data_IF_366686608661
#
_entry.id   IF_366686608661
#
_cell.length_a   1.000
_cell.length_b   1.000
_cell.length_c   1.000
_cell.angle_alpha   90.00
_cell.angle_beta   90.00
_cell.angle_gamma   90.00
#
_symmetry.space_group_name_H-M   'P 1'
#
loop_
_entity.id
_entity.type
_entity.pdbx_description
1 polymer ?
#
# COMPACT_ATOMS: atom_id res chain seq x y z
N UNK A 1 -14.40 11.54 7.59
CA UNK A 1 -14.19 11.01 6.16
C UNK A 1 -14.70 9.71 6.65
N UNK A 2 -15.45 9.04 5.40
CA UNK A 2 -16.39 8.23 5.06
C UNK A 2 -15.22 6.71 5.39
N UNK A 3 -15.63 5.42 6.30
CA UNK A 3 -14.67 4.66 6.43
C UNK A 3 -14.76 3.86 4.70
N UNK A 4 -13.60 2.99 5.06
CA UNK A 4 -13.43 2.26 3.61
C UNK A 4 -14.09 1.44 3.27
N UNK A 5 -14.79 0.84 4.31
CA UNK A 5 -16.26 -0.04 4.31
C UNK A 5 -17.01 0.65 3.83
N UNK A 6 -17.72 1.87 4.23
CA UNK A 6 -18.81 2.16 3.14
C UNK A 6 -18.45 2.75 2.19
N UNK A 7 -17.30 3.23 1.90
CA UNK A 7 -17.02 3.78 0.45
C UNK A 7 -17.35 2.81 -0.87
N UNK A 8 -16.54 1.07 -0.30
CA UNK A 8 -17.25 -0.44 -0.90
C UNK A 8 -17.96 -0.27 -1.08
N UNK A 9 -19.30 -0.23 -0.05
CA UNK A 9 -20.69 -0.94 0.14
C UNK A 9 -21.43 0.51 -0.49
N UNK A 10 -21.26 1.45 -0.92
CA UNK A 10 -21.94 2.79 -1.44
C UNK A 10 -21.99 2.24 -3.00
N UNK A 11 -20.52 2.01 -3.42
CA UNK A 11 -20.26 1.54 -4.73
C UNK A 11 -21.30 0.19 -5.38
N UNK A 12 -20.94 -1.01 -4.65
CA UNK A 12 -21.85 -1.65 -4.80
C UNK A 12 -23.14 -1.53 -4.96
N UNK A 13 -23.74 -1.17 -3.86
CA UNK A 13 -25.24 -0.24 -4.36
C UNK A 13 -25.44 0.28 -5.21
N UNK A 14 -24.57 1.35 -5.72
CA UNK A 14 -25.00 2.02 -7.21
C UNK A 14 -24.73 1.24 -8.38
N UNK A 15 -23.68 0.39 -8.31
CA UNK A 15 -23.79 -0.61 -9.92
C UNK A 15 -24.73 -2.04 -9.58
N UNK A 16 -24.68 -2.52 -8.36
CA UNK A 16 -25.50 -4.12 -8.33
C UNK A 16 -26.14 -3.88 -7.37
N UNK A 17 -27.76 -3.46 -7.00
CA UNK A 17 -28.64 -3.39 -5.70
C UNK A 17 -28.53 -4.79 -5.42
N UNK A 18 -28.70 -5.44 -6.26
CA UNK A 18 -29.10 -7.18 -5.75
C UNK A 18 -27.54 -7.80 -5.39
N UNK A 19 -26.37 -7.39 -5.96
CA UNK A 19 -24.85 -7.83 -5.25
C UNK A 19 -24.93 -7.15 -3.40
N UNK A 20 -25.47 -5.88 -3.43
CA UNK A 20 -25.32 -4.94 -2.32
C UNK A 20 -26.01 -5.92 -1.15
N UNK A 21 -27.36 -6.62 -1.45
CA UNK A 21 -27.99 -7.42 -0.64
C UNK A 21 -27.52 -8.52 -0.16
N UNK A 22 -26.58 -9.55 -1.08
CA UNK A 22 -26.25 -10.57 -0.85
C UNK A 22 -24.47 -10.39 0.61
N UNK A 23 -24.23 -8.80 0.31
CA UNK A 23 -23.47 -8.47 1.07
C UNK A 23 -23.66 -8.31 2.48
N UNK A 24 -25.76 -7.67 2.55
CA UNK A 24 -25.78 -7.20 3.63
C UNK A 24 -26.33 -8.64 4.53
N UNK A 25 -26.69 -10.18 3.58
CA UNK A 25 -27.57 -10.83 3.89
C UNK A 25 -26.09 -12.01 4.61
N UNK A 26 -25.29 -11.37 3.91
CA UNK A 26 -23.75 -12.57 4.89
C UNK A 26 -23.49 -13.30 3.48
N UNK A 27 -24.14 -13.51 2.12
CA UNK A 27 -23.74 -14.37 1.35
C UNK A 27 -22.42 -14.22 0.50
N UNK A 28 -21.92 -13.16 0.43
CA UNK A 28 -20.96 -12.45 -0.17
C UNK A 28 -20.30 -12.00 0.35
N UNK A 29 -18.61 -11.90 0.44
CA UNK A 29 -17.80 -10.71 1.52
C UNK A 29 -17.66 -9.52 0.60
N UNK A 30 -17.84 -8.70 1.47
CA UNK A 30 -17.42 -7.31 1.01
C UNK A 30 -16.56 -6.91 0.30
N UNK A 31 -15.35 -7.28 0.09
CA UNK A 31 -14.15 -7.43 -0.90
C UNK A 31 -14.55 -8.01 -2.25
N UNK A 32 -15.20 -9.36 -2.16
CA UNK A 32 -15.40 -10.19 -3.51
C UNK A 32 -16.87 -9.42 -3.87
N UNK A 33 -17.68 -8.82 -3.73
CA UNK A 33 -18.76 -8.26 -4.13
C UNK A 33 -18.19 -6.84 -4.84
N UNK A 34 -17.17 -6.38 -3.60
CA UNK A 34 -16.53 -4.60 -4.91
C UNK A 34 -15.66 -5.21 -5.73
N UNK A 35 -14.75 -6.33 -5.72
CA UNK A 35 -13.80 -6.73 -6.45
C UNK A 35 -14.68 -7.70 -7.73
N UNK A 36 -15.63 -7.70 -7.87
CA UNK A 36 -16.57 -8.08 -8.95
C UNK A 36 -17.19 -6.98 -9.69
N UNK A 37 -17.77 -5.83 -8.91
CA UNK A 37 -17.96 -4.44 -9.77
C UNK A 37 -17.01 -3.99 -9.89
N UNK A 38 -16.03 -3.90 -9.51
CA UNK A 38 -14.83 -3.12 -10.19
C UNK A 38 -14.00 -3.65 -11.04
N UNK A 39 -14.01 -5.33 -11.37
CA UNK A 39 -14.02 -6.12 -12.21
C UNK A 39 -14.92 -5.62 -13.42
N UNK A 40 -15.83 -5.22 -13.54
CA UNK A 40 -16.75 -4.99 -14.62
C UNK A 40 -16.91 -3.19 -15.33
N UNK A 41 -16.51 -2.84 -14.61
CA UNK A 41 -16.32 -1.35 -14.20
C UNK A 41 -14.70 -1.30 -15.32
N UNK A 42 -13.95 -1.86 -14.76
CA UNK A 42 -12.72 -2.20 -15.18
C UNK A 42 -12.36 -2.63 -16.45
N UNK A 43 -13.48 -3.84 -17.22
CA UNK A 43 -13.57 -4.73 -18.17
C UNK A 43 -12.34 -5.79 -17.77
N UNK A 44 -12.20 -6.34 -16.58
CA UNK A 44 -11.29 -6.86 -16.25
C UNK A 44 -11.74 -8.36 -15.76
N UNK A 45 -11.30 -9.32 -15.81
CA UNK A 45 -11.40 -10.85 -15.40
C UNK A 45 -11.24 -10.59 -13.76
N UNK A 46 -10.28 -10.25 -13.33
CA UNK A 46 -9.75 -10.77 -12.30
C UNK A 46 -9.42 -9.19 -11.81
N UNK A 47 -10.27 -8.12 -11.01
CA UNK A 47 -10.01 -7.33 -10.30
C UNK A 47 -9.09 -7.19 -8.64
N UNK A 48 -8.03 -7.25 -8.15
CA UNK A 48 -7.35 -8.06 -7.03
C UNK A 48 -6.92 -6.43 -6.18
N UNK A 49 -8.16 -5.33 -6.24
CA UNK A 49 -7.98 -4.29 -5.70
C UNK A 49 -7.11 -3.38 -5.78
N UNK A 50 -6.56 -2.01 -5.93
CA UNK A 50 -5.18 -1.14 -5.86
C UNK A 50 -4.35 -1.72 -4.72
N UNK A 51 -3.87 -2.86 -5.30
CA UNK A 51 -2.94 -3.35 -4.39
C UNK A 51 -1.82 -2.24 -3.57
N UNK A 52 -1.72 -2.29 -2.09
CA UNK A 52 -1.08 -2.30 -0.82
C UNK A 52 0.17 -1.56 -1.20
N UNK A 53 1.01 -1.94 -2.86
CA UNK A 53 1.85 -1.52 -2.87
C UNK A 53 2.41 0.60 -3.13
N UNK A 54 1.29 1.14 -2.84
CA UNK A 54 1.52 2.43 -2.04
C UNK A 54 1.10 2.92 -1.18
N UNK A 55 0.10 1.69 -0.32
CA UNK A 55 -0.51 2.04 1.08
C UNK A 55 0.51 2.06 2.35
N UNK A 56 1.47 0.89 2.05
CA UNK A 56 2.11 0.29 3.14
C UNK A 56 3.60 0.27 2.60
N UNK A 57 3.77 1.73 1.95
CA UNK A 57 5.38 1.85 2.07
C UNK A 57 5.94 2.23 3.59
N UNK A 58 7.05 1.15 3.88
CA UNK A 58 7.84 1.68 4.78
C UNK A 58 8.91 3.32 4.78
N UNK A 59 8.02 3.83 6.45
CA UNK A 59 9.01 4.87 5.77
C UNK A 59 10.16 4.75 6.31
N UNK A 60 11.47 5.90 5.63
CA UNK A 60 12.85 5.42 5.68
C UNK A 60 13.21 5.37 7.31
N UNK A 61 12.75 5.48 8.13
CA UNK A 61 13.26 5.30 9.44
C UNK A 61 12.79 3.63 9.68
N UNK A 62 12.33 3.28 9.43
CA UNK A 62 12.02 1.57 9.36
C UNK A 62 12.66 0.99 8.50
N UNK A 63 12.95 1.23 7.73
CA UNK A 63 14.23 0.81 6.56
C UNK A 63 15.43 1.02 7.52
N UNK A 64 15.20 2.12 7.53
CA UNK A 64 17.26 2.45 8.24
C UNK A 64 17.04 1.16 9.74
N UNK A 65 16.21 1.43 10.79
CA UNK A 65 15.76 0.72 11.94
C UNK A 65 16.41 -0.88 11.23
N UNK A 66 15.62 -1.43 9.86
CA UNK A 66 15.65 -3.23 9.58
C UNK A 66 17.05 -2.81 9.01
N UNK A 67 17.71 -2.14 8.55
CA UNK A 67 19.57 -2.31 7.97
C UNK A 67 20.36 -2.53 9.30
N UNK A 68 19.76 -1.58 10.34
CA UNK A 68 20.52 -2.10 11.28
C UNK A 68 20.72 -3.09 12.24
N UNK A 69 19.55 -3.69 12.10
CA UNK A 69 18.91 -5.15 12.39
C UNK A 69 19.61 -6.17 11.78
N UNK A 70 19.81 -6.23 10.85
CA UNK A 70 20.67 -7.45 9.99
C UNK A 70 21.82 -7.08 9.77
N UNK A 71 22.29 -5.68 9.41
CA UNK A 71 23.87 -5.49 9.00
C UNK A 71 24.50 -4.84 10.32
N UNK A 72 23.96 -4.34 10.85
CA UNK A 72 24.76 -3.93 12.08
C UNK A 72 25.87 -3.37 11.71
N UNK A 73 25.74 -2.62 10.78
CA UNK A 73 26.78 -1.44 10.50
C UNK A 73 27.34 -0.99 11.27
N UNK A 74 29.07 -0.21 11.29
CA UNK A 74 29.68 0.40 11.96
C UNK A 74 29.19 1.93 11.36
N UNK A 75 29.77 2.92 12.07
CA UNK A 75 29.21 3.69 11.69
C UNK A 75 30.23 4.84 10.33
N UNK A 76 31.61 4.32 9.81
CA UNK A 76 32.26 3.78 9.03
C UNK A 76 31.84 3.78 7.74
N UNK A 77 31.31 2.58 8.42
CA UNK A 77 30.26 2.00 6.96
C UNK A 77 29.07 2.80 6.43
N UNK A 78 28.38 3.13 7.09
CA UNK A 78 27.37 4.19 6.88
C UNK A 78 27.64 5.56 5.99
N UNK A 79 28.72 6.06 6.43
CA UNK A 79 29.14 7.02 6.04
C UNK A 79 29.90 6.78 4.60
N UNK A 80 30.34 5.46 4.18
CA UNK A 80 30.63 5.12 3.24
C UNK A 80 29.83 5.06 2.06
N UNK A 81 28.61 4.66 2.95
CA UNK A 81 27.34 4.02 1.76
C UNK A 81 26.68 5.57 1.11
N UNK A 82 26.74 6.40 2.71
CA UNK A 82 26.28 8.14 2.16
C UNK A 82 26.91 8.68 1.25
N UNK A 83 28.17 8.52 1.41
CA UNK A 83 29.24 8.96 -0.17
C UNK A 83 29.18 8.60 -0.88
N UNK A 84 28.86 7.12 -0.72
CA UNK A 84 28.64 6.85 -2.59
C UNK A 84 26.94 7.24 -3.02
N UNK A 85 26.42 7.08 -2.31
CA UNK A 85 25.07 8.08 -2.76
C UNK A 85 24.82 9.26 -2.91
N UNK A 86 25.99 9.62 -2.12
CA UNK A 86 25.44 11.69 -2.13
C UNK A 86 27.01 12.16 -2.54
N UNK A 87 27.62 11.97 -3.72
CA UNK A 87 29.18 12.08 -4.45
C UNK A 87 29.32 13.36 -4.22
N UNK A 88 28.28 14.51 -4.37
CA UNK A 88 28.49 15.91 -4.61
C UNK A 88 27.45 16.64 -3.44
N UNK A 89 27.12 16.01 -2.52
CA UNK A 89 26.01 16.78 -1.73
C UNK A 89 27.31 16.82 -0.13
N UNK A 90 27.23 17.65 0.16
CA UNK A 90 27.46 18.08 1.54
C UNK A 90 29.27 17.74 1.61
N UNK A 91 29.90 18.29 0.96
CA UNK A 91 31.39 18.46 1.07
C UNK A 91 31.59 18.95 2.43
N UNK A 92 31.10 19.60 3.57
CA UNK A 92 31.01 20.17 4.55
C UNK A 92 30.68 19.60 5.88
N UNK A 93 30.03 18.60 5.88
CA UNK A 93 29.34 17.60 6.45
C UNK A 93 29.59 16.07 7.07
N UNK A 94 30.35 15.77 5.95
CA UNK A 94 31.28 14.41 5.74
C UNK A 94 32.78 14.29 5.90
N UNK A 95 33.26 15.89 6.19
CA UNK A 95 34.57 15.95 6.46
C UNK A 95 35.36 14.71 7.31
#
# INVERSE_FOLDING_TARGET
>A
MKSNREIKLAEIKKHSPSLYQKVVDGDVTLQQAYDFVMGDINSTTEYKGRGTKGQNKSGLSKEVDRLEKIYKPTIEEWIKELKRLYPFTHKKHLK
#
